data_IF_406623807751
#
_entry.id   IF_406623807751
#
_cell.length_a   1.000
_cell.length_b   1.000
_cell.length_c   1.000
_cell.angle_alpha   90.00
_cell.angle_beta   90.00
_cell.angle_gamma   90.00
#
_symmetry.space_group_name_H-M   'P 1'
#
loop_
_entity.id
_entity.type
_entity.pdbx_description
1 polymer ?
#
# COMPACT_ATOMS: atom_id res chain seq x y z
N UNK A 1 0.75 -21.21 -2.28
CA UNK A 1 1.45 -20.48 -1.53
C UNK A 1 2.73 -19.81 -2.19
N UNK A 2 2.45 -18.48 -2.63
CA UNK A 2 3.18 -17.39 -3.08
C UNK A 2 4.99 -17.43 -2.04
N UNK A 3 5.95 -18.07 -2.64
CA UNK A 3 7.19 -18.66 -1.65
C UNK A 3 8.39 -17.29 -1.94
N UNK A 4 8.06 -16.45 -3.39
CA UNK A 4 9.09 -15.34 -3.44
C UNK A 4 8.10 -13.81 -3.32
N UNK A 5 9.36 -13.05 -2.57
CA UNK A 5 8.64 -11.38 -2.55
C UNK A 5 9.70 -10.52 -3.74
N UNK A 6 10.25 -11.28 -4.68
CA UNK A 6 11.08 -11.04 -5.30
C UNK A 6 10.31 -9.53 -6.42
N UNK A 7 10.18 -8.39 -5.91
CA UNK A 7 9.66 -7.56 -7.24
C UNK A 7 11.05 -6.73 -8.27
N UNK A 8 11.35 -7.00 -9.48
CA UNK A 8 11.96 -6.35 -10.02
C UNK A 8 11.73 -5.02 -10.17
N UNK A 9 12.56 -3.47 -9.94
CA UNK A 9 12.09 -2.63 -10.01
C UNK A 9 13.15 -1.87 -11.27
N UNK A 10 12.49 -1.71 -12.60
CA UNK A 10 13.24 -1.16 -13.89
C UNK A 10 13.27 0.74 -13.39
N UNK A 11 14.32 1.08 -13.17
CA UNK A 11 14.49 2.65 -13.20
C UNK A 11 15.12 3.32 -14.30
N UNK A 12 15.60 2.17 -14.90
CA UNK A 12 16.57 3.10 -16.18
C UNK A 12 14.95 3.98 -17.36
N UNK A 13 15.23 4.59 -17.45
CA UNK A 13 14.19 5.76 -17.82
C UNK A 13 13.59 4.91 -19.78
N UNK A 14 14.84 4.90 -20.20
CA UNK A 14 15.24 4.10 -21.66
C UNK A 14 15.35 2.77 -21.84
N UNK A 15 14.99 1.68 -20.47
CA UNK A 15 14.82 0.47 -20.37
C UNK A 15 13.86 0.11 -21.23
N UNK A 16 13.70 -1.04 -22.41
CA UNK A 16 12.56 -1.80 -23.11
C UNK A 16 13.09 -3.40 -22.12
N UNK A 17 11.82 -3.93 -21.57
CA UNK A 17 11.56 -5.51 -21.55
C UNK A 17 11.02 -6.20 -22.15
N UNK A 18 12.13 -7.34 -22.65
CA UNK A 18 11.62 -8.42 -23.39
C UNK A 18 11.76 -9.73 -22.91
N UNK A 19 11.07 -10.76 -23.29
CA UNK A 19 10.66 -12.08 -23.17
C UNK A 19 11.63 -13.21 -24.29
N UNK A 20 13.29 -13.68 -23.24
CA UNK A 20 13.72 -14.59 -24.13
C UNK A 20 13.83 -15.84 -23.60
N UNK A 21 13.13 -16.97 -23.74
CA UNK A 21 13.35 -18.13 -22.96
C UNK A 21 12.44 -17.70 -21.66
N UNK A 22 12.91 -18.01 -20.88
CA UNK A 22 12.00 -17.67 -19.04
C UNK A 22 12.70 -16.67 -18.52
N UNK A 23 13.53 -16.09 -19.19
CA UNK A 23 14.22 -14.77 -18.50
C UNK A 23 13.80 -13.71 -19.46
N UNK A 24 13.81 -12.21 -18.51
CA UNK A 24 13.52 -10.76 -18.77
C UNK A 24 14.51 -10.58 -19.54
N UNK A 25 15.04 -9.95 -20.19
CA UNK A 25 16.31 -9.38 -20.92
C UNK A 25 15.92 -7.54 -20.92
N UNK A 26 16.33 -6.81 -20.53
CA UNK A 26 16.77 -5.68 -20.27
C UNK A 26 17.37 -4.59 -21.13
N UNK A 27 16.48 -4.08 -21.90
CA UNK A 27 17.18 -3.53 -23.58
C UNK A 27 17.23 -1.90 -23.11
N UNK A 28 18.38 -1.64 -23.72
CA UNK A 28 19.11 0.03 -23.70
C UNK A 28 19.43 0.52 -25.28
N UNK A 29 18.51 0.92 -25.70
CA UNK A 29 19.91 0.80 -27.62
C UNK A 29 19.67 0.03 -28.14
N UNK A 30 18.92 -1.00 -27.70
CA UNK A 30 19.05 -2.34 -28.68
C UNK A 30 20.11 -3.03 -27.61
N UNK A 31 20.96 -2.93 -26.63
CA UNK A 31 22.20 -3.59 -25.90
C UNK A 31 20.94 -4.15 -24.56
N UNK A 32 21.42 -5.35 -24.34
CA UNK A 32 21.47 -6.22 -23.51
C UNK A 32 22.08 -5.45 -22.12
N UNK A 33 21.20 -4.72 -20.81
CA UNK A 33 21.74 -4.08 -20.14
C UNK A 33 21.48 -5.25 -18.70
N UNK A 34 20.55 -6.10 -18.98
CA UNK A 34 20.58 -6.86 -17.77
C UNK A 34 19.61 -8.25 -18.38
N UNK A 35 19.90 -9.32 -17.76
CA UNK A 35 18.87 -10.28 -17.52
C UNK A 35 18.38 -11.10 -16.12
N UNK A 36 16.99 -11.46 -15.88
CA UNK A 36 16.81 -11.70 -14.54
C UNK A 36 15.55 -13.13 -15.14
N UNK A 37 15.63 -13.79 -14.37
CA UNK A 37 14.64 -15.31 -14.52
C UNK A 37 13.44 -14.99 -13.91
N UNK A 38 12.48 -14.97 -15.35
CA UNK A 38 10.94 -14.76 -14.34
C UNK A 38 10.58 -15.54 -13.47
N UNK A 39 10.52 -16.53 -13.20
CA UNK A 39 10.42 -17.99 -12.40
C UNK A 39 11.06 -17.18 -10.90
N UNK A 40 11.72 -16.23 -10.88
CA UNK A 40 12.49 -15.97 -9.22
C UNK A 40 11.22 -14.84 -8.98
N UNK A 41 10.69 -14.03 -9.92
CA UNK A 41 9.73 -12.53 -9.52
C UNK A 41 8.38 -13.32 -9.59
N UNK A 42 7.97 -12.27 -8.53
CA UNK A 42 6.07 -12.30 -8.29
C UNK A 42 5.49 -11.22 -8.48
N UNK A 43 6.69 -9.80 -8.89
CA UNK A 43 6.27 -8.63 -9.68
C UNK A 43 7.43 -7.73 -10.19
N UNK A 44 6.79 -6.73 -10.96
CA UNK A 44 7.42 -6.15 -11.84
C UNK A 44 7.19 -4.99 -11.87
N UNK A 45 7.63 -3.58 -11.40
CA UNK A 45 7.43 -2.63 -11.10
C UNK A 45 8.37 -1.70 -12.13
N UNK A 46 7.58 -1.12 -13.53
CA UNK A 46 8.38 -0.31 -14.15
C UNK A 46 8.36 0.89 -14.44
N UNK A 47 9.22 1.71 -14.37
CA UNK A 47 9.13 3.01 -14.55
C UNK A 47 9.76 3.45 -15.74
N UNK A 48 9.88 2.97 -16.61
CA UNK A 48 10.96 2.95 -18.03
C UNK A 48 9.41 3.50 -19.31
N UNK A 49 9.90 4.27 -19.80
CA UNK A 49 9.63 4.84 -21.24
C UNK A 49 8.70 4.04 -22.14
N UNK A 50 9.53 3.40 -22.90
CA UNK A 50 9.20 2.18 -23.85
C UNK A 50 8.67 1.17 -23.31
N UNK A 51 8.59 0.72 -21.80
CA UNK A 51 7.68 -0.41 -21.34
C UNK A 51 8.33 -1.70 -21.53
N UNK A 52 7.37 -2.79 -22.32
CA UNK A 52 7.69 -4.07 -22.08
C UNK A 52 6.76 -4.98 -23.54
N UNK A 53 7.68 -5.89 -23.79
CA UNK A 53 7.01 -6.42 -25.55
C UNK A 53 5.70 -7.54 -24.73
N UNK A 54 4.33 -7.50 -25.48
CA UNK A 54 3.77 -8.40 -25.53
C UNK A 54 3.66 -9.57 -25.25
N UNK A 55 4.84 -10.17 -25.63
CA UNK A 55 5.03 -11.75 -25.41
C UNK A 55 5.54 -12.08 -23.65
N UNK A 56 5.94 -10.41 -23.02
CA UNK A 56 6.54 -10.75 -21.78
C UNK A 56 4.81 -10.49 -21.08
N UNK A 57 4.03 -9.19 -21.41
CA UNK A 57 3.11 -9.19 -20.69
C UNK A 57 2.01 -9.98 -20.37
N UNK A 58 2.06 -11.27 -21.65
CA UNK A 58 1.40 -12.08 -21.74
C UNK A 58 1.90 -13.65 -20.99
N UNK A 59 3.23 -13.96 -20.91
CA UNK A 59 3.97 -14.88 -20.08
C UNK A 59 3.68 -14.16 -18.19
N UNK A 60 4.11 -12.98 -18.49
CA UNK A 60 3.49 -12.49 -16.57
C UNK A 60 2.16 -12.78 -16.45
N UNK A 61 1.31 -12.54 -17.11
CA UNK A 61 0.16 -12.77 -16.91
C UNK A 61 -0.45 -13.87 -16.66
N UNK A 62 0.22 -15.52 -17.58
CA UNK A 62 0.32 -17.02 -17.81
C UNK A 62 0.67 -17.34 -16.04
N UNK A 63 1.96 -17.02 -15.85
CA UNK A 63 2.57 -17.40 -14.59
C UNK A 63 1.79 -16.62 -13.16
N UNK A 64 1.20 -15.93 -13.34
CA UNK A 64 1.00 -14.59 -12.07
C UNK A 64 1.79 -13.97 -11.42
N UNK A 65 2.99 -13.33 -12.72
CA UNK A 65 3.64 -12.14 -12.08
C UNK A 65 2.82 -11.00 -12.18
N UNK A 66 2.84 -10.12 -11.31
CA UNK A 66 2.47 -8.48 -11.84
C UNK A 66 3.36 -7.93 -12.44
N UNK A 67 2.97 -7.55 -13.51
CA UNK A 67 3.35 -6.26 -14.71
C UNK A 67 3.15 -4.83 -14.28
N UNK A 68 3.53 -4.22 -13.40
CA UNK A 68 2.88 -2.63 -13.39
C UNK A 68 3.55 -1.73 -14.00
N UNK A 69 3.03 -0.68 -14.53
CA UNK A 69 3.77 0.78 -15.15
C UNK A 69 3.79 2.02 -14.00
N UNK A 70 4.64 2.41 -14.09
CA UNK A 70 4.50 3.66 -13.39
C UNK A 70 5.73 4.68 -13.80
N UNK A 71 4.67 6.54 -14.22
CA UNK A 71 5.69 7.18 -14.20
C UNK A 71 6.74 7.42 -13.60
N UNK A 72 7.49 8.09 -14.16
CA UNK A 72 9.20 8.73 -13.10
C UNK A 72 8.90 9.25 -11.92
N UNK A 73 7.46 10.18 -11.94
CA UNK A 73 7.10 10.53 -10.84
C UNK A 73 6.28 9.34 -9.36
N UNK A 74 6.07 8.25 -10.40
CA UNK A 74 5.55 7.43 -9.06
C UNK A 74 3.85 7.23 -9.55
N UNK A 75 3.75 8.11 -9.96
CA UNK A 75 1.99 7.82 -10.95
C UNK A 75 1.92 6.51 -11.56
N UNK A 76 1.06 5.56 -11.18
CA UNK A 76 0.39 4.51 -12.20
C UNK A 76 0.13 4.53 -13.03
N UNK A 77 0.39 4.14 -14.36
CA UNK A 77 -0.23 4.30 -15.26
C UNK A 77 -0.94 3.24 -15.81
N UNK A 78 -0.37 1.71 -15.75
CA UNK A 78 -1.45 0.81 -16.66
C UNK A 78 -0.27 -0.31 -15.51
N UNK A 79 -1.19 -1.44 -15.87
CA UNK A 79 -1.15 -3.03 -15.53
C UNK A 79 -1.21 -4.06 -16.70
N UNK A 80 -0.41 -4.77 -16.80
CA UNK A 80 -0.57 -6.07 -17.61
C UNK A 80 -1.44 -6.57 -16.75
N UNK A 81 -2.57 -7.21 -17.20
CA UNK A 81 -4.22 -8.39 -16.67
C UNK A 81 -4.02 -9.42 -18.30
N UNK A 82 -3.94 -10.19 -17.63
CA UNK A 82 -4.06 -12.09 -18.52
C UNK A 82 -5.53 -12.05 -18.56
N UNK A 83 -5.98 -13.37 -19.21
CA UNK A 83 -7.23 -13.86 -19.18
C UNK A 83 -7.71 -13.86 -17.71
N UNK A 84 -9.20 -13.38 -17.18
CA UNK A 84 -9.75 -13.45 -16.01
C UNK A 84 -10.45 -14.67 -15.59
N UNK A 85 -9.06 -15.23 -14.70
CA UNK A 85 -9.22 -16.53 -14.35
C UNK A 85 -10.06 -16.79 -12.88
N UNK A 86 -10.68 -15.83 -12.46
CA UNK A 86 -11.15 -15.51 -11.09
C UNK A 86 -12.59 -16.12 -11.19
N UNK A 87 -13.33 -16.58 -10.06
CA UNK A 87 -14.58 -17.45 -9.69
C UNK A 87 -15.26 -16.32 -9.58
N UNK A 88 -16.46 -16.81 -10.62
CA UNK A 88 -17.41 -15.39 -11.27
C UNK A 88 -18.64 -15.81 -9.93
N UNK A 89 -18.50 -16.78 -9.41
CA UNK A 89 -19.68 -16.98 -8.42
C UNK A 89 -19.37 -15.64 -6.74
N UNK A 90 -17.88 -15.66 -6.92
CA UNK A 90 -16.90 -14.84 -6.16
C UNK A 90 -17.66 -13.94 -6.02
N UNK A 91 -17.22 -12.50 -7.67
CA UNK A 91 -17.50 -11.54 -8.03
C UNK A 91 -19.06 -11.18 -7.94
N UNK A 92 -19.59 -12.37 -8.29
CA UNK A 92 -20.98 -11.80 -8.01
C UNK A 92 -21.36 -11.45 -6.71
N UNK A 93 -20.88 -12.49 -5.54
CA UNK A 93 -21.30 -12.00 -4.18
C UNK A 93 -20.64 -10.65 -4.23
N UNK A 94 -19.30 -10.26 -4.62
CA UNK A 94 -18.80 -8.76 -4.21
C UNK A 94 -19.58 -8.49 -4.65
N UNK A 95 -20.66 -7.85 -5.69
CA UNK A 95 -21.15 -7.09 -6.28
C UNK A 95 -22.47 -6.70 -5.55
N UNK A 96 -23.33 -7.84 -5.31
CA UNK A 96 -24.13 -7.86 -4.52
C UNK A 96 -24.33 -7.20 -3.21
N UNK A 97 -22.81 -7.90 -2.65
CA UNK A 97 -22.92 -6.73 -1.18
C UNK A 97 -22.28 -5.07 -1.27
N UNK A 98 -21.87 -5.21 -2.76
CA UNK A 98 -21.05 -3.98 -2.71
C UNK A 98 -22.67 -3.14 -3.44
N UNK A 99 -23.72 -3.58 -3.79
CA UNK A 99 -24.98 -2.68 -4.00
C UNK A 99 -25.93 -2.85 -3.01
N UNK A 100 -25.82 -3.38 -1.68
CA UNK A 100 -25.88 -2.89 -0.58
C UNK A 100 -25.69 -1.98 0.49
N UNK A 101 -25.72 -0.65 0.95
CA UNK A 101 -25.05 -0.33 1.69
C UNK A 101 -24.87 -0.78 3.16
N UNK A 102 -25.71 -1.27 3.58
CA UNK A 102 -26.15 -2.29 5.46
C UNK A 102 -24.65 -3.46 5.08
N UNK A 103 -24.79 -4.39 3.78
CA UNK A 103 -23.91 -4.90 3.86
C UNK A 103 -22.49 -4.88 3.64
N UNK A 104 -22.22 -3.23 3.18
CA UNK A 104 -21.05 -3.02 2.52
C UNK A 104 -20.34 -2.41 3.55
N UNK A 105 -21.23 -1.95 5.18
CA UNK A 105 -21.11 -1.27 5.81
C UNK A 105 -20.12 -2.27 6.98
N UNK A 106 -20.62 -3.52 6.57
CA UNK A 106 -20.21 -4.41 8.02
C UNK A 106 -18.64 -5.05 7.38
N UNK A 107 -18.43 -5.37 6.17
CA UNK A 107 -17.08 -5.35 5.66
C UNK A 107 -16.10 -3.99 5.71
N UNK A 108 -16.48 -2.65 5.41
CA UNK A 108 -16.54 -1.22 5.50
C UNK A 108 -15.47 -1.19 7.14
N UNK A 109 -16.70 -1.26 8.00
CA UNK A 109 -15.90 -1.01 8.99
C UNK A 109 -14.75 -1.87 10.13
N UNK A 110 -14.82 -3.50 9.77
CA UNK A 110 -13.44 -4.02 9.79
C UNK A 110 -12.11 -3.07 8.83
N UNK A 111 -12.11 -2.68 7.80
CA UNK A 111 -10.95 -1.83 7.71
C UNK A 111 -10.93 -0.65 8.22
N UNK A 112 -11.75 -0.10 8.68
CA UNK A 112 -11.94 1.14 9.46
C UNK A 112 -11.13 1.03 10.99
N UNK A 113 -11.34 -0.04 11.45
CA UNK A 113 -11.43 -0.98 12.66
C UNK A 113 -9.73 -1.14 12.74
N UNK A 114 -9.39 -1.95 11.66
CA UNK A 114 -8.06 -2.07 11.53
C UNK A 114 -6.95 -1.07 11.30
N UNK A 115 -7.55 0.16 10.64
CA UNK A 115 -6.66 1.65 10.64
C UNK A 115 -6.58 2.46 11.98
N UNK A 116 -7.81 2.44 12.31
CA UNK A 116 -7.79 3.31 13.85
C UNK A 116 -7.30 2.45 14.84
N UNK A 117 -7.23 0.92 14.85
CA UNK A 117 -6.52 0.14 15.76
C UNK A 117 -4.85 0.71 15.64
N UNK A 118 -4.65 0.49 14.17
CA UNK A 118 -3.39 0.69 13.93
C UNK A 118 -2.21 1.56 14.06
N UNK A 119 -3.57 3.05 13.66
CA UNK A 119 -2.68 4.04 14.13
C UNK A 119 -2.61 4.29 15.50
N UNK A 120 -3.43 3.69 16.62
CA UNK A 120 -3.10 4.07 17.77
C UNK A 120 -1.67 2.76 18.42
N UNK A 121 -1.48 2.00 17.98
CA UNK A 121 -0.40 1.23 17.99
C UNK A 121 1.07 2.09 17.55
N UNK A 122 0.90 2.31 16.47
CA UNK A 122 1.98 3.51 15.91
C UNK A 122 2.56 4.65 17.00
N UNK A 123 1.11 5.50 17.62
CA UNK A 123 1.20 6.36 18.75
C UNK A 123 2.07 5.59 20.01
N UNK A 124 1.25 4.75 20.73
CA UNK A 124 1.85 3.72 22.03
C UNK A 124 3.00 3.22 21.37
N UNK A 125 3.66 2.96 21.01
CA UNK A 125 4.76 2.30 20.34
C UNK A 125 6.14 3.62 20.08
N UNK A 126 5.63 4.80 19.60
CA UNK A 126 6.36 6.08 19.38
C UNK A 126 7.27 6.52 21.13
N UNK A 127 5.97 6.52 22.51
CA UNK A 127 5.99 6.94 23.07
C UNK A 127 6.62 6.08 24.12
N UNK A 128 6.92 4.34 23.69
CA UNK A 128 6.97 3.40 24.61
C UNK A 128 8.93 3.32 24.38
N UNK A 129 8.96 3.64 23.09
CA UNK A 129 10.43 3.46 21.92
C UNK A 129 11.15 4.50 22.35
N UNK A 130 11.07 6.26 22.30
CA UNK A 130 11.08 7.37 22.21
C UNK A 130 10.61 8.20 23.22
N UNK A 131 10.57 7.60 24.37
CA UNK A 131 9.66 8.28 25.76
C UNK A 131 10.30 10.08 25.74
N UNK A 132 11.59 10.32 25.58
CA UNK A 132 12.39 11.43 25.61
C UNK A 132 12.55 12.58 24.34
N UNK A 133 11.77 11.88 23.66
CA UNK A 133 11.83 12.78 21.89
C UNK A 133 10.41 12.94 21.32
N UNK A 134 9.89 12.45 21.83
CA UNK A 134 8.26 12.85 21.65
C UNK A 134 7.34 13.31 22.52
N UNK A 135 6.26 13.95 22.71
CA UNK A 135 5.31 14.38 23.31
C UNK A 135 4.50 13.24 24.00
N UNK A 136 4.64 12.89 24.86
CA UNK A 136 4.13 11.65 25.22
C UNK A 136 2.93 11.92 25.95
N UNK A 137 2.81 12.87 26.56
CA UNK A 137 1.41 13.47 26.94
C UNK A 137 -0.04 13.48 25.52
N UNK A 138 0.62 14.36 25.10
CA UNK A 138 0.06 14.31 23.62
C UNK A 138 -0.22 12.72 22.93
N UNK A 139 0.38 12.35 22.49
CA UNK A 139 0.28 10.87 21.70
C UNK A 139 -0.32 10.25 22.77
N UNK A 140 -0.74 9.60 23.77
CA UNK A 140 -1.17 9.12 24.81
C UNK A 140 -2.60 9.38 24.42
N UNK A 141 -2.94 11.09 25.24
CA UNK A 141 -3.93 11.61 24.66
C UNK A 141 -4.95 11.26 23.40
N UNK A 142 -3.97 11.18 22.26
CA UNK A 142 -4.39 11.48 20.71
C UNK A 142 -4.98 9.54 21.01
N UNK A 143 -3.64 8.42 21.14
CA UNK A 143 -4.23 7.00 21.50
C UNK A 143 -5.44 6.77 22.26
N UNK A 144 -5.63 7.46 23.36
CA UNK A 144 -7.01 7.31 24.12
C UNK A 144 -8.29 7.94 23.44
N UNK A 145 -8.26 9.00 22.79
CA UNK A 145 -8.80 9.39 21.43
C UNK A 145 -9.45 8.13 20.83
N UNK A 146 -8.18 7.74 20.08
CA UNK A 146 -8.29 6.55 18.80
C UNK A 146 -9.25 5.51 19.72
N UNK A 147 -8.27 5.06 20.65
CA UNK A 147 -9.59 4.02 21.68
C UNK A 147 -11.10 4.10 21.67
N UNK A 148 -11.25 4.75 21.97
CA UNK A 148 -12.79 5.55 22.32
C UNK A 148 -13.39 5.61 21.12
N UNK A 149 -12.92 5.61 19.51
CA UNK A 149 -13.58 5.61 18.70
C UNK A 149 -13.54 4.38 18.10
N UNK A 150 -13.22 3.19 18.14
CA UNK A 150 -13.32 1.64 18.13
C UNK A 150 -15.07 1.32 18.46
N UNK A 151 -15.60 1.26 19.31
CA UNK A 151 -16.72 0.70 19.77
C UNK A 151 -17.27 1.35 19.21
N UNK A 152 -17.68 2.94 18.61
CA UNK A 152 -18.55 3.66 17.70
C UNK A 152 -18.22 3.16 16.49
N UNK A 153 -17.03 2.82 15.80
CA UNK A 153 -17.24 1.94 14.77
C UNK A 153 -17.87 1.01 14.41
N UNK A 154 -17.11 -0.14 15.53
CA UNK A 154 -17.61 -1.36 15.65
C UNK A 154 -19.02 -1.47 15.50
N UNK A 155 -19.25 -0.34 15.99
CA UNK A 155 -21.36 -0.55 16.30
C UNK A 155 -21.83 -0.03 15.10
N UNK A 156 -21.32 0.86 14.08
CA UNK A 156 -21.48 1.85 13.29
C UNK A 156 -22.38 1.12 12.21
N UNK A 157 -23.59 1.19 11.46
CA UNK A 157 -24.56 0.16 10.63
C UNK A 157 -24.26 1.35 9.30
N UNK A 158 -24.05 2.43 9.38
CA UNK A 158 -24.17 3.61 8.06
C UNK A 158 -23.05 4.16 7.49
N UNK A 159 -22.68 3.86 6.27
CA UNK A 159 -21.40 4.34 5.63
C UNK A 159 -20.99 5.53 5.84
N UNK A 160 -22.16 7.08 5.59
CA UNK A 160 -21.75 8.08 5.81
C UNK A 160 -20.81 8.48 7.01
N UNK A 161 -21.66 8.06 8.70
CA UNK A 161 -21.13 7.85 9.94
C UNK A 161 -19.76 7.21 10.27
N UNK A 162 -20.08 6.49 9.14
CA UNK A 162 -18.80 5.40 9.38
C UNK A 162 -17.34 6.28 8.67
N UNK A 163 -17.30 6.88 7.62
CA UNK A 163 -16.92 7.74 6.56
C UNK A 163 -16.19 9.09 7.56
N UNK A 164 -17.21 9.20 8.40
CA UNK A 164 -17.27 11.13 9.54
C UNK A 164 -16.00 10.37 10.29
N UNK A 165 -16.38 8.94 11.14
CA UNK A 165 -15.44 8.45 12.37
C UNK A 165 -14.15 8.15 11.62
N UNK A 166 -14.26 7.92 10.39
CA UNK A 166 -12.62 7.56 9.88
C UNK A 166 -11.76 8.64 9.65
N UNK A 167 -12.68 10.10 8.88
CA UNK A 167 -12.03 11.21 8.52
C UNK A 167 -11.41 11.82 10.36
N UNK A 168 -12.30 11.60 11.16
CA UNK A 168 -12.08 12.40 12.36
C UNK A 168 -10.78 11.49 12.99
N UNK A 169 -10.85 10.24 12.99
CA UNK A 169 -9.49 9.82 13.34
C UNK A 169 -8.30 9.73 12.34
N UNK A 170 -8.15 10.28 11.28
CA UNK A 170 -7.25 10.16 10.46
C UNK A 170 -6.94 11.98 10.77
N UNK A 171 -7.59 12.48 11.15
CA UNK A 171 -7.15 13.53 11.60
C UNK A 171 -6.30 14.04 12.06
N UNK A 172 -6.52 13.37 13.60
CA UNK A 172 -6.36 13.27 14.82
C UNK A 172 -4.74 12.45 14.95
N UNK A 173 -4.78 11.29 14.05
CA UNK A 173 -3.64 10.43 13.83
C UNK A 173 -2.67 11.48 13.18
N UNK A 174 -2.75 12.59 12.15
CA UNK A 174 -1.51 13.38 11.55
C UNK A 174 -1.96 14.74 12.36
N UNK A 175 -2.54 14.89 13.22
CA UNK A 175 -2.26 15.80 13.94
C UNK A 175 -0.79 16.12 14.65
N UNK A 176 -0.84 14.58 14.95
CA UNK A 176 0.47 14.24 15.78
C UNK A 176 1.62 13.33 14.78
N UNK A 177 1.77 13.45 13.83
CA UNK A 177 2.63 12.94 12.59
C UNK A 177 3.62 13.39 12.80
N UNK A 178 3.57 15.16 12.61
CA UNK A 178 4.93 15.65 12.96
C UNK A 178 6.20 15.50 14.16
N UNK A 179 5.20 15.00 14.95
CA UNK A 179 5.85 14.92 16.07
C UNK A 179 6.38 13.14 16.03
N UNK A 180 6.23 12.18 14.83
CA UNK A 180 6.81 10.69 14.77
C UNK A 180 8.17 10.74 14.05
N UNK A 181 8.55 12.56 13.75
CA UNK A 181 9.73 12.87 13.17
C UNK A 181 10.69 13.61 13.92
N UNK A 182 11.39 12.27 13.59
CA UNK A 182 12.87 12.05 15.06
C UNK A 182 14.37 12.42 14.60
N UNK A 183 14.27 12.92 13.62
CA UNK A 183 15.68 13.16 12.87
C UNK A 183 15.09 14.45 11.29
N UNK A 184 15.97 14.88 10.97
CA UNK A 184 15.87 15.79 10.11
C UNK A 184 14.78 16.64 9.78
N UNK A 185 13.74 17.35 10.97
CA UNK A 185 12.81 17.80 11.01
C UNK A 185 12.81 19.38 10.08
N UNK A 186 13.83 19.62 9.82
CA UNK A 186 13.62 21.40 9.42
C UNK A 186 13.21 20.95 7.93
N UNK A 187 13.77 19.23 7.21
CA UNK A 187 13.98 19.20 5.93
C UNK A 187 12.60 18.24 5.97
N UNK A 188 12.06 17.65 6.70
CA UNK A 188 10.79 16.85 6.45
C UNK A 188 9.47 17.13 7.75
N UNK A 189 9.65 18.48 8.03
CA UNK A 189 8.04 18.83 8.48
C UNK A 189 6.96 18.42 8.12
N UNK A 190 6.02 18.50 9.31
CA UNK A 190 4.78 17.46 8.55
C UNK A 190 3.65 18.70 8.97
N UNK A 191 3.16 19.88 8.21
CA UNK A 191 2.01 20.37 8.46
C UNK A 191 0.74 19.80 7.89
N UNK A 192 0.39 19.18 7.55
CA UNK A 192 -0.07 18.35 7.46
C UNK A 192 -0.52 17.37 5.91
N UNK A 193 -1.79 16.56 5.55
CA UNK A 193 -1.87 16.03 4.24
C UNK A 193 -1.56 17.04 3.02
N UNK A 194 -0.55 16.85 2.33
CA UNK A 194 -0.66 17.79 0.51
C UNK A 194 -0.62 16.52 -0.11
N UNK A 195 -1.76 16.12 -1.99
CA UNK A 195 -1.60 14.91 -2.13
C UNK A 195 -1.45 14.74 -3.50
N UNK A 196 -1.59 15.95 -4.17
CA UNK A 196 -2.14 16.80 -5.39
C UNK A 196 -1.70 17.77 -5.91
N UNK A 197 -0.36 18.38 -5.98
CA UNK A 197 0.93 17.90 -6.05
C UNK A 197 1.19 17.33 -3.91
N UNK A 198 1.59 16.40 -3.82
CA UNK A 198 2.69 16.83 -2.39
C UNK A 198 3.19 18.31 -2.56
N UNK A 199 3.46 19.07 -1.72
CA UNK A 199 4.42 19.95 -1.49
C UNK A 199 5.79 20.17 -0.35
N UNK A 200 5.90 19.07 0.36
CA UNK A 200 6.87 19.12 1.01
C UNK A 200 7.29 17.18 0.89
N UNK A 201 8.47 16.89 1.50
CA UNK A 201 9.06 16.13 1.48
C UNK A 201 8.85 14.39 1.80
N UNK A 202 8.01 15.00 3.29
CA UNK A 202 7.33 13.97 4.09
C UNK A 202 6.13 13.19 3.25
N UNK A 203 5.29 14.07 2.82
CA UNK A 203 4.15 14.29 1.70
C UNK A 203 4.87 13.59 0.74
N UNK A 204 5.73 13.68 -0.46
CA UNK A 204 5.74 13.16 -1.25
C UNK A 204 6.35 11.31 -1.35
N UNK A 205 7.13 11.11 -0.25
CA UNK A 205 6.87 10.03 0.45
C UNK A 205 5.89 8.98 0.84
N UNK A 206 5.19 9.62 1.77
CA UNK A 206 3.60 9.66 2.20
C UNK A 206 2.78 9.36 0.59
N UNK A 207 2.96 9.83 -0.42
CA UNK A 207 2.12 9.67 -1.75
C UNK A 207 2.70 8.43 -2.52
N UNK A 208 4.04 8.29 -2.31
CA UNK A 208 4.86 7.55 -3.49
C UNK A 208 4.19 5.47 -2.47
N UNK A 209 4.91 5.80 -1.21
CA UNK A 209 4.30 5.04 -0.22
C UNK A 209 3.03 4.14 -0.31
N UNK A 210 1.82 4.79 -0.86
CA UNK A 210 0.59 4.52 -0.74
C UNK A 210 0.11 4.17 -2.13
N UNK A 211 1.48 4.77 -3.12
CA UNK A 211 0.86 4.37 -4.73
C UNK A 211 1.44 2.72 -4.73
N UNK A 212 2.68 2.71 -4.01
CA UNK A 212 3.16 1.33 -4.15
C UNK A 212 2.01 0.26 -3.27
N UNK A 213 1.48 0.42 -2.01
CA UNK A 213 0.62 0.14 -1.03
C UNK A 213 -0.47 -0.51 -2.05
N UNK A 214 -1.41 0.15 -2.62
CA UNK A 214 -2.26 0.25 -3.73
C UNK A 214 -2.12 -0.48 -4.67
N UNK A 215 -0.73 -0.60 -5.20
CA UNK A 215 -0.55 -1.26 -6.16
C UNK A 215 -0.12 -2.79 -5.62
N UNK A 216 0.00 -3.28 -4.73
CA UNK A 216 0.11 -4.37 -4.26
C UNK A 216 -0.54 -5.01 -3.31
N UNK A 217 -2.07 -4.11 -2.99
CA UNK A 217 -3.24 -4.52 -2.58
C UNK A 217 -3.94 -5.00 -4.12
N UNK A 218 -3.52 -4.27 -5.11
CA UNK A 218 -4.76 -4.50 -6.41
C UNK A 218 -4.21 -6.07 -6.57
N UNK A 219 -2.95 -6.11 -6.89
CA UNK A 219 -2.23 -7.55 -7.27
C UNK A 219 -2.77 -8.79 -6.16
N UNK A 220 -2.87 -8.40 -4.72
CA UNK A 220 -3.35 -9.30 -4.12
C UNK A 220 -5.07 -9.73 -4.41
N UNK A 221 -5.81 -8.44 -4.72
CA UNK A 221 -7.47 -8.65 -4.63
C UNK A 221 -7.47 -9.49 -6.18
N UNK A 222 -6.47 -9.39 -7.43
CA UNK A 222 -6.71 -10.09 -8.53
C UNK A 222 -6.61 -11.49 -8.37
N UNK A 223 -5.30 -11.74 -7.69
CA UNK A 223 -4.84 -13.38 -7.49
C UNK A 223 -5.78 -14.12 -6.70
N UNK A 224 -6.75 -13.17 -5.66
CA UNK A 224 -7.58 -14.28 -5.07
C UNK A 224 -8.87 -13.94 -6.18
N UNK A 225 -9.01 -13.71 -7.25
CA UNK A 225 -10.61 -13.60 -8.14
C UNK A 225 -11.04 -12.53 -8.00
N UNK A 226 -11.06 -11.53 -6.77
CA UNK A 226 -11.84 -10.01 -6.60
C UNK A 226 -11.41 -9.20 -7.65
N UNK A 227 -12.78 -8.60 -7.65
CA UNK A 227 -12.79 -7.00 -8.41
C UNK A 227 -11.88 -6.03 -7.52
N UNK A 228 -10.84 -5.41 -7.57
CA UNK A 228 -10.13 -3.75 -7.06
C UNK A 228 -10.97 -3.12 -6.89
N UNK A 229 -11.87 -2.68 -8.26
CA UNK A 229 -12.56 -1.29 -8.62
C UNK A 229 -14.04 -1.63 -7.80
N UNK A 230 -14.46 -2.55 -7.06
CA UNK A 230 -15.92 -2.69 -6.54
C UNK A 230 -15.40 -2.69 -5.42
N UNK A 231 -15.69 -1.40 -4.15
CA UNK A 231 -14.95 -1.56 -2.91
C UNK A 231 -16.64 -1.70 -2.09
N UNK A 232 -16.07 -1.33 -0.66
CA UNK A 232 -17.31 -1.07 0.45
C UNK A 232 -17.22 0.37 1.29
N UNK A 233 -16.58 0.43 1.25
CA UNK A 233 -16.68 1.92 2.07
C UNK A 233 -16.03 3.18 0.88
N UNK A 234 -15.26 2.92 0.14
CA UNK A 234 -14.86 3.77 -0.86
C UNK A 234 -16.14 3.73 -2.31
N UNK A 235 -16.84 4.91 -2.53
CA UNK A 235 -17.59 4.79 -3.70
C UNK A 235 -17.33 4.73 -4.86
N UNK A 236 -18.13 3.65 -5.46
CA UNK A 236 -17.36 3.37 -6.81
C UNK A 236 -17.27 4.79 -7.77
N UNK A 237 -16.30 5.15 -8.17
CA UNK A 237 -16.01 5.94 -9.22
C UNK A 237 -15.13 5.71 -10.50
N UNK A 238 -15.32 5.67 -11.96
CA UNK A 238 -14.47 5.59 -12.79
C UNK A 238 -12.79 5.51 -12.60
N UNK A 239 -12.15 4.44 -13.11
CA UNK A 239 -10.64 4.25 -13.00
C UNK A 239 -10.47 4.17 -11.51
N UNK A 240 -11.22 4.13 -10.31
CA UNK A 240 -10.83 4.28 -8.55
C UNK A 240 -10.96 2.77 -8.38
N UNK A 241 -9.42 1.93 -8.03
CA UNK A 241 -9.35 0.96 -7.08
C UNK A 241 -10.21 0.87 -6.21
N UNK A 242 -11.63 1.02 -6.19
CA UNK A 242 -11.78 1.14 -4.74
C UNK A 242 -11.94 0.13 -3.31
N UNK A 243 -11.97 -1.25 -3.99
CA UNK A 243 -11.77 -2.34 -2.71
C UNK A 243 -9.98 -2.52 -2.55
N UNK A 244 -9.71 -2.15 -3.39
CA UNK A 244 -7.96 -2.09 -2.84
C UNK A 244 -7.53 -0.95 -2.14
N UNK A 245 -8.44 0.09 -2.32
CA UNK A 245 -7.93 1.51 -1.39
C UNK A 245 -8.99 1.08 0.23
N UNK A 246 -9.62 0.40 0.04
CA UNK A 246 -10.38 -0.27 1.45
C UNK A 246 -9.68 -1.44 2.17
N UNK A 247 -8.93 -2.09 1.27
CA UNK A 247 -8.09 -3.26 1.59
C UNK A 247 -6.99 -2.47 2.49
N UNK A 248 -6.37 -1.20 1.99
CA UNK A 248 -5.07 -0.64 1.85
C UNK A 248 -5.15 -0.02 3.57
N UNK A 249 -6.28 0.62 3.82
CA UNK A 249 -7.05 1.46 4.74
C UNK A 249 -5.75 0.52 6.38
N UNK A 250 -6.24 -0.69 6.65
CA UNK A 250 -5.80 -1.16 7.51
C UNK A 250 -4.22 -1.24 7.71
N UNK A 251 -3.82 -1.28 6.71
CA UNK A 251 -2.19 -1.24 6.30
C UNK A 251 -1.58 0.18 6.05
N UNK A 252 -1.75 0.80 5.59
CA UNK A 252 -1.36 1.98 5.99
C UNK A 252 -0.93 2.43 6.87
N UNK A 253 -1.31 2.74 7.84
CA UNK A 253 -0.08 3.29 9.24
C UNK A 253 1.08 2.25 9.26
N UNK A 254 0.70 1.17 9.93
CA UNK A 254 1.37 -0.01 10.21
C UNK A 254 2.61 0.02 8.88
N UNK A 255 2.44 -0.31 7.67
CA UNK A 255 3.11 -0.48 6.78
C UNK A 255 4.13 0.40 5.70
N UNK A 256 3.05 1.47 5.33
CA UNK A 256 3.61 3.04 4.67
C UNK A 256 3.96 3.77 5.33
N UNK A 257 3.02 4.09 6.54
CA UNK A 257 3.46 5.73 7.61
C UNK A 257 4.80 5.41 8.50
N UNK A 258 4.82 3.87 8.87
CA UNK A 258 6.03 3.48 9.69
C UNK A 258 7.20 3.56 8.80
N UNK A 259 6.80 3.20 7.38
CA UNK A 259 8.28 2.61 6.92
C UNK A 259 8.41 4.58 6.15
N UNK A 260 7.85 5.24 6.21
CA UNK A 260 8.53 6.32 5.59
C UNK A 260 8.70 6.99 6.89
N UNK A 261 8.49 7.24 7.90
CA UNK A 261 8.98 7.37 9.44
C UNK A 261 10.39 6.95 9.29
N UNK A 262 10.66 5.56 8.84
CA UNK A 262 12.07 4.80 9.49
C UNK A 262 12.89 5.11 8.23
N UNK A 263 12.60 5.75 7.31
CA UNK A 263 13.43 5.88 5.96
C UNK A 263 14.31 7.72 6.48
N UNK A 264 12.97 8.48 7.11
CA UNK A 264 13.23 9.87 7.51
C UNK A 264 14.19 9.32 8.82
N UNK A 265 13.82 8.80 9.84
CA UNK A 265 14.49 8.95 11.30
C UNK A 265 16.17 8.05 10.85
N UNK A 266 16.14 7.56 9.94
CA UNK A 266 17.14 6.76 9.62
C UNK A 266 18.09 6.98 8.74
N UNK A 267 17.87 8.02 8.04
CA UNK A 267 18.30 9.21 7.30
C UNK A 267 18.81 8.49 6.24
N UNK A 268 17.70 7.08 5.45
CA UNK A 268 17.80 6.50 4.31
C UNK A 268 17.28 7.26 3.15
N UNK A 269 16.14 8.24 3.49
CA UNK A 269 15.66 9.67 3.26
C UNK A 269 16.32 10.87 2.92
N UNK A 270 17.05 11.61 2.38
CA UNK A 270 17.61 12.94 3.19
C UNK A 270 17.26 13.65 1.96
N UNK A 271 17.64 14.99 2.40
CA UNK A 271 17.38 16.40 1.26
C UNK A 271 17.57 16.53 -0.11
N UNK A 272 18.48 16.07 -0.21
CA UNK A 272 19.16 15.54 -1.90
C UNK A 272 18.63 14.55 -2.76
N UNK A 273 17.76 13.75 -2.21
CA UNK A 273 16.95 13.03 -2.83
C UNK A 273 15.43 13.39 -3.19
N UNK A 274 15.09 14.95 -3.13
CA UNK A 274 14.20 15.36 -3.33
C UNK A 274 14.85 16.42 -4.92
N UNK A 275 13.33 16.80 -5.09
CA UNK A 275 13.48 17.93 -6.33
C UNK A 275 11.97 18.52 -6.13
N UNK A 276 12.50 20.09 -5.80
CA UNK A 276 10.58 21.16 -6.10
C UNK A 276 11.19 21.80 -6.83
N UNK A 277 9.53 21.80 -7.64
CA UNK A 277 9.10 21.80 -9.16
C UNK A 277 8.82 23.35 -9.12
N UNK A 278 8.40 24.17 -10.29
CA UNK A 278 8.32 25.34 -10.25
C UNK A 278 6.80 25.55 -9.48
N UNK A 279 5.88 24.85 -9.96
CA UNK A 279 4.15 24.95 -9.58
C UNK A 279 4.77 24.63 -7.65
N UNK A 280 5.32 24.37 -7.64
CA UNK A 280 5.63 23.57 -5.44
C UNK A 280 5.98 22.51 -5.46
N UNK A 281 5.50 21.13 -6.66
CA UNK A 281 5.52 19.85 -6.06
C UNK A 281 6.83 19.56 -5.76
N UNK A 282 6.68 18.72 -4.75
CA UNK A 282 8.09 17.88 -4.61
C UNK A 282 8.34 16.61 -5.09
N UNK A 283 9.24 16.32 -5.95
CA UNK A 283 9.55 14.78 -6.33
C UNK A 283 10.55 14.35 -5.93
N UNK A 284 10.65 12.95 -5.77
CA UNK A 284 11.78 11.90 -5.95
C UNK A 284 12.87 12.07 -6.97
N UNK A 285 13.97 12.74 -6.80
CA UNK A 285 15.07 12.49 -7.74
C UNK A 285 15.40 10.64 -7.88
N UNK A 286 16.25 10.25 -9.26
CA UNK A 286 16.31 9.31 -9.91
C UNK A 286 17.15 8.76 -8.53
N UNK A 287 17.68 9.08 -7.94
CA UNK A 287 18.62 8.66 -6.38
C UNK A 287 17.73 8.39 -5.40
N UNK A 288 16.97 9.62 -4.86
CA UNK A 288 15.90 8.95 -4.07
C UNK A 288 14.98 7.89 -4.60
N UNK A 289 13.90 7.86 -6.01
CA UNK A 289 13.26 6.49 -6.21
C UNK A 289 14.21 4.75 -5.87
N UNK A 290 15.46 4.98 -5.93
CA UNK A 290 16.11 3.82 -5.60
C UNK A 290 16.63 3.54 -4.18
N UNK A 291 16.75 4.40 -3.48
CA UNK A 291 17.03 4.36 -2.24
C UNK A 291 15.48 4.10 -1.38
N UNK A 292 14.48 4.77 -2.01
CA UNK A 292 13.00 4.05 -1.39
C UNK A 292 12.44 3.12 -1.64
N UNK A 293 12.78 2.99 -3.16
CA UNK A 293 12.05 1.40 -3.33
C UNK A 293 13.30 0.06 -2.62
N UNK A 294 14.74 0.42 -2.37
CA UNK A 294 15.52 -0.42 -2.00
C UNK A 294 14.78 -0.74 -0.38
N UNK A 295 14.68 0.45 0.17
CA UNK A 295 14.24 0.08 1.70
C UNK A 295 12.32 -0.25 1.78
N UNK A 296 12.02 -0.09 0.53
CA UNK A 296 10.69 -0.91 0.69
C UNK A 296 11.23 -2.38 0.09
N UNK A 297 11.33 -2.59 -0.56
CA UNK A 297 12.07 -3.88 -1.20
C UNK A 297 12.05 -4.72 0.03
N UNK A 298 13.19 -3.94 1.02
CA UNK A 298 14.04 -4.22 2.24
C UNK A 298 12.78 -4.88 3.78
N UNK A 299 11.88 -3.94 3.83
CA UNK A 299 10.54 -3.84 4.10
C UNK A 299 9.72 -4.88 3.65
N UNK A 300 9.38 -5.36 2.71
CA UNK A 300 8.69 -6.56 2.01
C UNK A 300 9.15 -7.87 2.58
N UNK A 301 10.76 -7.99 2.70
CA UNK A 301 11.05 -9.29 3.03
C UNK A 301 11.22 -9.20 5.05
N UNK A 302 11.16 -8.48 5.54
CA UNK A 302 11.08 -8.51 6.95
C UNK A 302 9.67 -8.78 7.38
N UNK A 303 10.18 -9.87 8.49
CA UNK A 303 9.27 -11.24 9.00
C UNK A 303 8.25 -10.58 10.25
N UNK A 304 7.24 -10.67 9.97
CA UNK A 304 5.92 -10.80 11.28
C UNK A 304 5.03 -12.19 11.33
N UNK A 305 4.69 -12.03 13.03
CA UNK A 305 3.59 -12.50 13.25
C UNK A 305 2.37 -12.42 12.85
N UNK A 306 1.80 -13.04 12.48
CA UNK A 306 0.33 -12.39 11.50
C UNK A 306 -0.85 -12.47 12.49
N UNK A 307 -1.15 -11.57 12.77
CA UNK A 307 -2.20 -11.17 14.09
C UNK A 307 -3.20 -12.72 14.28
N UNK A 308 -4.23 -12.62 13.18
CA UNK A 308 -5.01 -13.98 12.89
C UNK A 308 -4.97 -14.87 12.86
N UNK A 309 -3.65 -15.42 11.72
CA UNK A 309 -3.37 -16.60 11.60
C UNK A 309 -2.25 -17.53 12.40
N UNK A 310 -1.80 -16.12 13.22
CA UNK A 310 -0.39 -16.39 14.92
C UNK A 310 0.81 -17.17 13.52
N UNK A 311 1.59 -17.00 12.25
CA UNK A 311 1.92 -17.60 11.78
C UNK A 311 2.99 -16.19 11.05
N UNK A 312 3.90 -16.99 11.33
CA UNK A 312 5.51 -16.18 11.00
C UNK A 312 5.10 -15.97 9.04
N UNK A 313 5.20 -14.74 8.81
CA UNK A 313 5.44 -14.21 7.61
C UNK A 313 5.84 -13.00 6.82
N UNK A 314 6.32 -12.63 5.57
CA UNK A 314 6.77 -11.38 5.15
C UNK A 314 5.94 -10.51 5.26
N UNK A 315 6.16 -9.42 5.55
CA UNK A 315 5.28 -8.19 5.45
C UNK A 315 5.17 -7.51 3.92
N UNK A 316 5.11 -8.46 3.04
CA UNK A 316 5.30 -8.08 1.21
C UNK A 316 4.21 -9.12 0.88
N UNK A 317 3.81 -10.54 1.99
CA UNK A 317 2.30 -11.07 1.50
C UNK A 317 1.15 -10.78 2.81
N UNK A 318 1.23 -9.88 3.23
CA UNK A 318 0.09 -9.25 4.29
C UNK A 318 -1.23 -9.00 3.19
N UNK A 319 -0.81 -8.17 2.11
CA UNK A 319 -2.13 -7.92 1.46
C UNK A 319 -2.84 -8.91 0.91
N UNK A 320 -1.67 -10.34 0.56
CA UNK A 320 -2.47 -11.26 -0.05
C UNK A 320 -2.85 -12.10 0.36
N UNK A 321 -2.57 -12.13 2.26
CA UNK A 321 -3.06 -13.03 3.27
C UNK A 321 -4.38 -12.42 3.58
N UNK A 322 -4.97 -11.04 3.02
CA UNK A 322 -5.86 -9.90 4.04
C UNK A 322 -7.12 -10.38 2.44
N UNK A 323 -6.29 -10.36 1.39
CA UNK A 323 -7.39 -10.54 0.49
C UNK A 323 -7.98 -12.28 0.46
N UNK A 324 -7.11 -12.69 0.75
CA UNK A 324 -7.41 -14.32 0.69
C UNK A 324 -8.10 -14.43 1.90
N UNK A 325 -8.78 -13.97 3.26
CA UNK A 325 -9.37 -13.79 4.47
C UNK A 325 -10.47 -13.04 3.63
N UNK A 326 -10.71 -11.97 3.21
CA UNK A 326 -11.99 -11.33 2.06
C UNK A 326 -12.19 -12.09 1.22
N UNK A 327 -11.18 -12.77 1.03
CA UNK A 327 -12.10 -13.88 -0.12
C UNK A 327 -12.65 -14.83 0.19
N UNK A 328 -12.30 -15.64 1.48
CA UNK A 328 -13.01 -16.32 2.04
C UNK A 328 -14.58 -16.23 2.48
N UNK A 329 -14.47 -14.76 3.28
CA UNK A 329 -15.59 -14.42 4.13
C UNK A 329 -16.34 -14.07 3.48
N UNK A 330 -16.39 -13.91 1.80
CA UNK A 330 -17.20 -13.08 0.65
C UNK A 330 -17.87 -14.26 0.53
N UNK A 331 -17.42 -15.94 0.22
CA UNK A 331 -17.84 -16.87 0.06
C UNK A 331 -18.74 -17.74 1.12
N UNK A 332 -18.50 -17.20 2.51
CA UNK A 332 -19.29 -18.24 3.43
C UNK A 332 -18.56 -19.28 4.07
N UNK A 333 -17.25 -18.97 3.37
CA UNK A 333 -16.39 -19.87 4.29
C UNK A 333 -15.50 -19.43 5.66
N UNK A 334 -15.93 -18.57 6.23
CA UNK A 334 -15.90 -17.65 7.44
C UNK A 334 -16.93 -16.35 7.61
N UNK A 335 -17.54 -16.32 8.58
CA UNK A 335 -18.49 -15.39 9.08
C UNK A 335 -18.25 -14.01 8.78
N UNK A 336 -17.11 -13.84 9.70
CA UNK A 336 -16.05 -12.17 9.64
C UNK A 336 -14.81 -12.18 9.21
N UNK A 337 -14.86 -11.18 8.54
CA UNK A 337 -13.36 -10.60 8.02
C UNK A 337 -12.76 -10.12 9.44
N UNK A 338 -11.19 -10.85 9.29
CA UNK A 338 -10.86 -10.34 10.41
C UNK A 338 -10.00 -9.27 10.24
N UNK A 339 -9.99 -7.87 10.68
CA UNK A 339 -9.37 -7.04 10.51
C UNK A 339 -7.37 -7.16 10.78
N UNK A 340 -6.80 -6.58 10.21
CA UNK A 340 -5.09 -6.94 10.78
C UNK A 340 -4.99 -5.83 11.97
N UNK A 341 -4.80 -6.59 13.11
CA UNK A 341 -4.52 -5.91 14.29
C UNK A 341 -2.91 -6.12 14.88
N UNK A 342 -2.29 -5.34 14.21
CA UNK A 342 -0.76 -4.78 14.53
C UNK A 342 -0.83 -5.13 16.19
N UNK A 343 0.42 -5.16 16.51
CA UNK A 343 0.80 -4.56 18.10
C UNK A 343 2.26 -5.02 18.17
#
# INVERSE_FOLDING_TARGET
MRKFLNTLYVLNKDAYLSLEGENIVLLCNKAEIGRVPLHRLEGIVCFSYPGASPALMGKCASLGVDLSFFSPQGRFLARAVGEDRGNVLLRQSQYRIADSEAESCLYARNFILGKVYNARWVLERATRDHPQRVPVEQLKHTSAQLAAALPLIEQCDDLDQLRGLEGEAAQRYFDCFDSLILQQHDDFSFAGRSRRPPLDNTNALLSFAYSLLASDCTAALQSVGLDPYVGFLHRARPGRRSLALDLMEELRTVYADRFVLSCINQKIMTPKHFQKQENGAVLLTDEGRRAFLGGWQTRKQETITHPFLNEKLPWGLVPYVQALLLARTLRGDMELYPPFFWK
#
